data_IF_512491250882
#
_entry.id   IF_512491250882
#
_cell.length_a   1.000
_cell.length_b   1.000
_cell.length_c   1.000
_cell.angle_alpha   90.00
_cell.angle_beta   90.00
_cell.angle_gamma   90.00
#
_symmetry.space_group_name_H-M   'P 1'
#
loop_
_entity.id
_entity.type
_entity.pdbx_description
1 polymer ?
#
# COMPACT_ATOMS: atom_id res chain seq x y z
N UNK A 1 7.79 9.91 18.65
CA UNK A 1 8.25 9.53 17.55
C UNK A 1 9.16 10.08 16.70
N UNK A 2 10.31 9.95 16.75
CA UNK A 2 11.23 10.95 15.98
C UNK A 2 11.30 10.40 14.71
N UNK A 3 11.68 11.91 13.96
CA UNK A 3 11.68 11.64 12.31
C UNK A 3 12.27 10.92 11.71
N UNK A 4 11.93 9.77 11.38
CA UNK A 4 12.78 8.92 9.83
C UNK A 4 13.61 9.39 9.61
N UNK A 5 15.28 8.71 9.53
CA UNK A 5 15.85 9.23 8.23
C UNK A 5 16.19 9.41 7.09
N UNK A 6 16.69 10.05 5.57
CA UNK A 6 16.23 10.61 4.65
C UNK A 6 16.24 8.57 4.06
N UNK A 7 15.50 8.08 3.36
CA UNK A 7 15.56 7.03 2.12
C UNK A 7 15.90 6.04 3.06
N UNK A 8 15.48 5.75 4.58
CA UNK A 8 15.38 4.86 5.65
C UNK A 8 13.74 3.82 5.25
N UNK A 9 12.47 4.26 5.07
CA UNK A 9 11.30 3.63 4.87
C UNK A 9 11.32 2.97 3.86
N UNK A 10 10.63 1.63 3.61
CA UNK A 10 10.43 0.50 2.93
C UNK A 10 8.69 0.76 3.27
N UNK A 11 7.68 1.12 2.28
CA UNK A 11 6.67 1.27 2.15
C UNK A 11 5.77 0.36 1.73
N UNK A 12 4.46 -0.01 2.32
CA UNK A 12 4.12 -1.31 2.08
C UNK A 12 2.27 -1.03 1.69
N UNK A 13 2.05 -1.95 0.84
CA UNK A 13 0.62 -1.20 0.26
C UNK A 13 -0.17 -2.66 -0.37
N UNK A 14 -1.40 -2.87 -0.19
CA UNK A 14 -1.33 -4.63 -0.59
C UNK A 14 -1.71 -5.67 0.30
N UNK A 15 -1.93 -6.66 -0.26
CA UNK A 15 -1.73 -8.10 0.12
C UNK A 15 -0.89 -8.97 -0.23
N UNK A 16 -0.08 -9.01 0.48
CA UNK A 16 1.37 -10.31 0.63
C UNK A 16 1.44 -11.50 0.42
N UNK A 17 2.27 -12.75 0.31
CA UNK A 17 2.34 -14.06 0.54
C UNK A 17 3.34 -14.28 1.63
N UNK A 18 3.13 -15.17 2.42
CA UNK A 18 4.70 -15.47 3.32
C UNK A 18 5.94 -15.55 3.15
N UNK A 19 6.09 -15.60 1.91
CA UNK A 19 7.54 -16.09 1.39
C UNK A 19 8.22 -14.32 1.05
N UNK A 20 6.63 -13.21 0.70
CA UNK A 20 7.45 -11.42 0.68
C UNK A 20 7.72 -11.59 2.20
N UNK A 21 7.68 -11.93 3.60
CA UNK A 21 8.01 -11.39 4.92
C UNK A 21 9.20 -12.05 5.11
N UNK A 22 9.60 -13.47 4.26
CA UNK A 22 10.39 -13.96 4.84
C UNK A 22 11.84 -13.30 4.17
N UNK A 23 11.63 -13.33 3.16
CA UNK A 23 12.51 -12.56 2.28
C UNK A 23 12.54 -10.74 2.89
N UNK A 24 11.72 -10.16 3.47
CA UNK A 24 11.78 -8.69 3.58
C UNK A 24 12.61 -9.28 5.19
N UNK A 25 12.31 -9.98 5.96
CA UNK A 25 13.32 -10.19 7.27
C UNK A 25 14.68 -10.85 7.37
N UNK A 26 15.05 -11.22 5.66
CA UNK A 26 16.55 -11.47 5.82
C UNK A 26 17.07 -10.21 5.30
N UNK A 27 16.76 -9.05 4.84
CA UNK A 27 17.06 -7.48 4.44
C UNK A 27 17.46 -6.80 5.33
N UNK A 28 18.51 -5.92 5.56
CA UNK A 28 18.74 -5.05 6.07
C UNK A 28 18.02 -3.78 5.67
N UNK A 29 17.01 -3.21 6.61
CA UNK A 29 16.50 -2.15 6.61
C UNK A 29 16.25 -1.43 7.63
N UNK A 30 16.14 0.09 7.69
CA UNK A 30 15.67 0.64 9.10
C UNK A 30 13.66 0.56 9.83
N UNK A 31 13.37 0.89 9.06
CA UNK A 31 11.60 1.28 9.10
C UNK A 31 10.47 0.56 7.68
N UNK A 32 9.80 0.10 8.59
CA UNK A 32 8.71 -0.95 7.83
C UNK A 32 7.43 0.51 7.85
N UNK A 33 6.79 1.27 7.13
CA UNK A 33 5.89 1.69 7.09
C UNK A 33 4.26 0.58 6.28
N UNK A 34 2.92 1.38 6.74
CA UNK A 34 2.28 0.26 6.36
C UNK A 34 0.97 1.38 6.23
N UNK A 35 0.37 1.31 5.05
CA UNK A 35 -0.41 1.80 4.49
C UNK A 35 -2.20 1.47 5.27
N UNK A 36 -2.41 2.26 6.15
CA UNK A 36 -3.86 1.73 6.34
C UNK A 36 -4.67 0.53 5.54
N UNK A 37 -5.13 1.03 4.15
CA UNK A 37 -5.36 0.26 3.35
C UNK A 37 -7.44 0.91 3.34
N UNK A 38 -7.36 1.67 2.87
CA UNK A 38 -8.99 2.17 2.95
C UNK A 38 -9.52 1.60 1.13
N UNK A 39 -10.35 1.36 1.97
CA UNK A 39 -11.76 1.24 3.06
C UNK A 39 -12.04 0.47 3.78
N UNK A 40 -11.19 -0.73 3.79
CA UNK A 40 -11.95 -1.68 4.73
C UNK A 40 -10.68 -2.46 5.56
N UNK A 41 -9.55 -1.25 5.68
CA UNK A 41 -8.19 -1.81 6.32
C UNK A 41 -7.70 -3.00 6.46
N UNK A 42 -8.31 -4.19 5.95
CA UNK A 42 -7.62 -5.40 5.76
C UNK A 42 -6.32 -5.60 5.65
N UNK A 43 -5.75 -4.70 4.59
CA UNK A 43 -4.45 -4.92 4.22
C UNK A 43 -3.46 -4.86 5.08
N UNK A 44 -3.76 -3.06 6.13
CA UNK A 44 -2.57 -3.20 7.14
C UNK A 44 -2.91 -3.95 8.10
N UNK A 45 -4.11 -4.70 8.40
CA UNK A 45 -4.26 -5.79 9.33
C UNK A 45 -3.44 -7.17 9.27
N UNK A 46 -3.46 -7.41 7.92
CA UNK A 46 -2.85 -8.56 7.47
C UNK A 46 -1.18 -8.04 7.56
N UNK A 47 -0.85 -7.27 7.46
CA UNK A 47 0.44 -7.05 6.59
C UNK A 47 1.29 -7.00 7.93
N UNK A 48 0.57 -5.98 8.96
CA UNK A 48 1.28 -6.03 10.18
C UNK A 48 0.95 -7.09 11.10
N UNK A 49 -0.06 -8.03 11.10
CA UNK A 49 0.27 -9.00 12.05
C UNK A 49 1.38 -10.55 11.29
N UNK A 50 1.66 -9.85 9.99
CA UNK A 50 3.02 -11.11 9.32
C UNK A 50 4.25 -10.17 9.73
N UNK A 51 4.28 -8.80 10.03
CA UNK A 51 5.64 -8.39 10.36
C UNK A 51 6.25 -8.71 11.54
N UNK A 52 4.80 -8.91 12.42
CA UNK A 52 5.29 -8.54 13.75
C UNK A 52 5.31 -10.54 13.90
N UNK A 53 4.96 -11.20 13.30
CA UNK A 53 5.37 -12.78 13.30
C UNK A 53 6.87 -12.85 13.04
N UNK A 54 7.16 -12.35 12.17
CA UNK A 54 8.84 -11.95 11.36
C UNK A 54 9.52 -10.90 12.45
N UNK A 55 8.99 -10.61 13.51
CA UNK A 55 9.80 -9.81 14.63
C UNK A 55 10.23 -8.33 14.08
N UNK A 56 9.33 -8.11 12.71
CA UNK A 56 9.27 -6.86 12.53
C UNK A 56 8.49 -5.08 13.03
N UNK A 57 8.69 -4.76 13.81
CA UNK A 57 7.71 -3.52 14.40
C UNK A 57 7.86 -2.62 13.06
N UNK A 58 6.47 -2.67 12.50
CA UNK A 58 5.97 -1.94 11.50
C UNK A 58 5.15 -0.30 12.15
N UNK A 59 5.64 0.60 11.63
CA UNK A 59 4.66 2.02 11.83
C UNK A 59 3.16 2.01 10.67
N UNK A 60 2.31 2.27 11.09
CA UNK A 60 0.69 1.94 10.56
C UNK A 60 0.65 3.92 10.30
N UNK A 61 -0.04 4.02 9.24
CA UNK A 61 -0.16 5.50 8.72
C UNK A 61 -1.70 5.71 7.66
N UNK A 62 -2.07 6.77 7.86
CA UNK A 62 -2.87 6.80 7.01
C UNK A 62 -2.78 7.09 5.71
N UNK A 63 -3.32 6.49 4.40
CA UNK A 63 -2.89 6.53 3.01
C UNK A 63 -2.44 7.68 2.44
N UNK A 64 -3.08 8.71 2.82
CA UNK A 64 -2.77 10.06 2.65
C UNK A 64 -1.45 10.74 3.26
N UNK A 65 -1.08 10.18 4.35
CA UNK A 65 0.41 10.70 4.54
C UNK A 65 1.50 10.31 3.91
N UNK A 66 1.24 9.33 2.84
CA UNK A 66 2.58 8.70 2.28
C UNK A 66 3.17 10.03 1.05
N UNK A 67 2.25 10.96 0.90
CA UNK A 67 2.42 12.17 0.40
C UNK A 67 3.85 13.18 1.05
N UNK A 68 3.50 13.39 2.68
CA UNK A 68 4.03 13.83 3.48
C UNK A 68 5.66 13.02 3.43
N UNK A 69 5.44 11.60 3.05
CA UNK A 69 6.82 10.92 3.27
C UNK A 69 7.72 11.33 2.44
N UNK A 70 7.11 11.44 1.48
CA UNK A 70 7.50 11.46 -0.04
C UNK A 70 8.03 12.63 -0.29
N UNK A 71 7.61 13.73 0.25
CA UNK A 71 7.90 15.55 0.41
C UNK A 71 9.28 15.49 1.12
N UNK A 72 9.18 14.64 2.27
CA UNK A 72 10.67 14.75 2.98
C UNK A 72 11.57 13.65 2.55
N UNK A 73 11.23 13.32 1.66
CA UNK A 73 11.92 12.01 1.37
C UNK A 73 12.98 11.05 1.94
N UNK A 74 11.89 10.61 3.08
CA UNK A 74 12.26 9.74 3.80
C UNK A 74 11.94 8.32 3.28
N UNK A 75 11.17 8.00 2.04
CA UNK A 75 10.64 6.51 1.10
C UNK A 75 12.14 5.98 0.47
N UNK A 76 12.76 4.69 0.66
CA UNK A 76 13.75 4.50 0.30
C UNK A 76 13.16 3.72 -0.91
N UNK A 77 11.85 2.69 -0.32
CA UNK A 77 11.61 2.00 -2.23
C UNK A 77 9.97 2.29 -0.99
N UNK A 78 8.99 1.62 -2.04
CA UNK A 78 7.93 1.25 -1.98
C UNK A 78 7.50 -0.41 -2.94
N UNK A 79 6.41 -1.16 -2.34
CA UNK A 79 6.52 -2.71 -2.30
C UNK A 79 4.78 -2.65 -2.39
N UNK A 80 4.03 -2.58 -3.60
CA UNK A 80 2.99 -3.27 -3.63
C UNK A 80 2.36 -4.37 -4.05
N UNK A 81 1.50 -4.97 -3.11
CA UNK A 81 1.16 -6.27 -4.36
C UNK A 81 -0.24 -5.84 -5.73
N UNK A 82 0.02 -6.59 -6.60
CA UNK A 82 -0.84 -6.97 -7.84
C UNK A 82 -1.68 -8.27 -8.14
N UNK A 83 -2.96 -8.18 -8.60
CA UNK A 83 -3.76 -9.71 -9.00
C UNK A 83 -3.02 -9.66 -10.21
N UNK A 84 -3.54 -9.17 -11.03
CA UNK A 84 -3.05 -9.14 -12.68
C UNK A 84 -2.26 -8.28 -12.88
N UNK A 85 -1.48 -8.88 -14.34
CA UNK A 85 -0.48 -8.26 -15.11
C UNK A 85 -0.65 -8.27 -16.44
N UNK A 86 -0.64 -7.01 -17.29
CA UNK A 86 -0.91 -6.81 -18.46
C UNK A 86 0.27 -6.21 -18.97
N UNK A 87 1.22 -6.84 -20.04
CA UNK A 87 2.46 -6.54 -20.42
C UNK A 87 2.53 -5.01 -21.18
N UNK A 88 1.22 -4.63 -21.97
CA UNK A 88 0.98 -3.35 -21.90
C UNK A 88 0.25 -2.16 -21.07
N UNK A 89 -0.51 -2.92 -20.46
CA UNK A 89 -1.01 -1.68 -19.44
C UNK A 89 -0.38 -1.80 -17.83
N UNK A 90 0.66 -2.59 -17.50
CA UNK A 90 1.21 -2.70 -16.28
C UNK A 90 0.25 -3.61 -15.64
N UNK A 91 0.67 -3.20 -14.17
CA UNK A 91 -0.22 -4.16 -13.03
C UNK A 91 -1.54 -3.40 -12.76
N UNK A 92 -2.48 -4.47 -12.32
CA UNK A 92 -3.50 -4.06 -11.33
C UNK A 92 -3.59 -4.60 -10.08
N UNK A 93 -3.10 -3.41 -9.20
CA UNK A 93 -2.92 -3.30 -7.98
C UNK A 93 -3.98 -2.91 -7.34
N UNK A 94 -3.75 -2.69 -5.44
CA UNK A 94 -4.91 -2.17 -4.76
C UNK A 94 -5.18 -0.57 -4.77
N UNK A 95 -6.32 -0.13 -5.15
CA UNK A 95 -6.16 1.61 -5.12
C UNK A 95 -5.05 2.33 -3.97
N UNK A 96 -5.01 3.21 -4.61
CA UNK A 96 -3.90 3.57 -3.97
C UNK A 96 -2.67 3.75 -4.68
N UNK A 97 -2.29 2.35 -5.06
CA UNK A 97 -1.10 1.96 -6.13
C UNK A 97 -0.43 2.98 -7.04
N UNK A 98 -1.61 3.60 -7.93
CA UNK A 98 -1.37 4.77 -8.58
C UNK A 98 -0.56 6.03 -8.45
N UNK A 99 -1.42 6.33 -7.08
CA UNK A 99 -0.94 7.35 -6.69
C UNK A 99 0.24 7.49 -5.92
N UNK A 100 0.72 6.16 -5.10
CA UNK A 100 2.00 6.29 -4.82
C UNK A 100 2.96 6.08 -6.27
N UNK A 101 2.54 5.35 -7.15
CA UNK A 101 3.53 4.60 -8.20
C UNK A 101 3.83 6.32 -8.54
N UNK A 102 3.32 7.84 -9.06
CA UNK A 102 3.27 8.60 -9.43
C UNK A 102 4.17 9.29 -8.84
N UNK A 103 3.96 9.35 -7.05
CA UNK A 103 4.76 10.12 -6.29
C UNK A 103 6.44 9.74 -6.42
N UNK A 104 6.27 8.31 -6.39
CA UNK A 104 7.68 7.57 -6.72
C UNK A 104 8.57 7.51 -7.89
N UNK A 105 8.22 7.83 -8.97
CA UNK A 105 8.58 8.31 -9.95
C UNK A 105 9.27 10.01 -9.50
N UNK A 106 8.63 10.78 -9.16
CA UNK A 106 8.92 12.18 -8.74
C UNK A 106 9.85 12.23 -7.82
N UNK A 107 10.19 11.48 -6.48
CA UNK A 107 10.82 11.75 -5.82
C UNK A 107 12.12 10.39 -6.09
N UNK A 108 12.04 10.05 -7.50
CA UNK A 108 13.00 8.82 -8.01
C UNK A 108 13.05 7.86 -6.24
N UNK A 109 12.12 7.34 -6.47
CA UNK A 109 11.78 6.15 -5.42
C UNK A 109 11.77 4.81 -6.54
N UNK A 110 12.30 3.74 -5.85
CA UNK A 110 11.82 2.31 -6.61
C UNK A 110 10.36 1.69 -6.17
N UNK A 111 9.88 1.66 -7.39
CA UNK A 111 8.06 0.48 -6.55
C UNK A 111 8.81 -0.63 -7.43
N UNK A 112 8.13 -1.51 -6.56
CA UNK A 112 8.59 -3.18 -7.01
C UNK A 112 6.64 -3.37 -6.41
N UNK A 113 6.20 -4.35 -7.40
CA UNK A 113 4.92 -5.28 -7.27
C UNK A 113 5.25 -6.38 -6.65
N UNK A 114 4.13 -7.06 -6.44
CA UNK A 114 4.58 -8.49 -6.03
C UNK A 114 3.16 -9.57 -6.17
N UNK A 115 2.89 -10.48 -6.55
CA UNK A 115 1.40 -11.13 -6.58
C UNK A 115 0.44 -11.08 -5.02
N UNK A 116 -0.62 -11.16 -5.36
CA UNK A 116 -1.69 -10.79 -4.33
C UNK A 116 -1.83 -12.02 -3.46
N UNK A 117 -1.91 -12.62 -2.61
CA UNK A 117 -2.86 -13.99 -2.25
C UNK A 117 -4.31 -13.65 -2.44
N UNK A 118 -5.00 -12.38 -2.50
CA UNK A 118 -6.52 -12.65 -2.80
C UNK A 118 -6.43 -11.62 -3.66
N UNK A 119 -7.28 -11.76 -4.53
CA UNK A 119 -8.14 -10.65 -5.49
C UNK A 119 -9.28 -9.78 -4.80
N UNK A 120 -9.21 -8.37 -4.94
CA UNK A 120 -10.28 -7.88 -4.60
C UNK A 120 -11.23 -7.84 -5.86
N UNK A 121 -12.74 -7.11 -5.44
CA UNK A 121 -13.60 -6.55 -6.19
C UNK A 121 -12.84 -5.39 -6.75
N UNK A 122 -13.75 -4.97 -7.67
CA UNK A 122 -13.64 -3.56 -8.75
C UNK A 122 -14.08 -2.41 -7.73
N UNK A 123 -15.36 -3.03 -6.90
CA UNK A 123 -15.55 -1.31 -6.16
C UNK A 123 -16.19 -2.31 -4.85
N UNK A 124 -16.07 -1.10 -3.87
CA UNK A 124 -16.20 -1.45 -2.29
C UNK A 124 -17.88 -1.11 -2.69
N UNK A 125 -18.69 -1.99 -1.67
CA UNK A 125 -20.17 -1.58 -1.32
C UNK A 125 -20.16 0.18 -0.43
N UNK A 126 -21.05 0.63 -1.01
CA UNK A 126 -20.87 2.27 -0.49
C UNK A 126 -21.24 2.61 1.09
N UNK A 127 -21.47 1.35 1.55
CA UNK A 127 -21.49 1.28 2.93
C UNK A 127 -19.98 1.28 3.97
N UNK A 128 -19.11 1.00 3.10
CA UNK A 128 -17.47 0.68 3.57
C UNK A 128 -16.70 2.01 3.47
N UNK A 129 -17.06 2.97 2.74
CA UNK A 129 -16.45 4.03 2.69
C UNK A 129 -17.32 5.58 3.73
N UNK A 130 -18.52 5.57 3.77
CA UNK A 130 -19.74 5.86 4.42
C UNK A 130 -19.30 5.57 6.09
N UNK A 131 -19.35 4.61 6.39
CA UNK A 131 -18.87 3.84 8.04
C UNK A 131 -17.42 3.91 8.23
N UNK A 132 -17.61 3.55 9.36
CA UNK A 132 -15.90 3.25 9.88
C UNK A 132 -16.18 2.63 11.29
N UNK A 133 -15.81 1.21 12.14
CA UNK A 133 -16.30 0.83 13.11
C UNK A 133 -17.79 0.43 13.17
N UNK A 134 -18.59 0.01 12.40
CA UNK A 134 -20.24 0.20 12.50
C UNK A 134 -20.55 1.58 12.25
N UNK A 135 -19.98 2.22 12.60
CA UNK A 135 -20.63 4.03 12.34
C UNK A 135 -20.57 4.75 11.30
N UNK A 136 -21.64 5.46 11.26
CA UNK A 136 -21.79 6.29 10.50
C UNK A 136 -21.11 7.46 10.28
N UNK A 137 -19.83 7.87 9.47
CA UNK A 137 -18.99 8.93 9.37
C UNK A 137 -19.17 10.20 8.67
N UNK A 138 -20.13 9.55 7.55
CA UNK A 138 -20.39 10.38 6.67
C UNK A 138 -21.96 10.94 6.73
N UNK A 139 -22.25 12.50 6.53
CA UNK A 139 -23.76 12.78 6.86
C UNK A 139 -24.61 12.03 5.77
N UNK A 140 -26.14 11.89 6.27
CA UNK A 140 -26.98 11.44 5.90
C UNK A 140 -27.08 11.99 4.24
N UNK A 141 -27.84 11.04 3.11
CA UNK A 141 -28.31 11.49 2.16
C UNK A 141 -26.42 11.29 1.16
N UNK A 142 -25.74 11.28 1.41
CA UNK A 142 -24.27 11.10 0.36
C UNK A 142 -24.19 10.11 0.27
N UNK A 143 -23.79 10.40 -1.28
CA UNK A 143 -23.25 8.76 -1.89
C UNK A 143 -22.00 8.32 -1.71
N UNK A 144 -21.35 7.30 -1.45
CA UNK A 144 -20.50 6.15 -1.16
C UNK A 144 -19.67 6.15 -2.81
N UNK A 145 -18.69 6.19 -2.82
CA UNK A 145 -17.66 5.38 -3.87
C UNK A 145 -16.49 5.36 -3.95
N UNK A 146 -16.07 3.80 -4.05
CA UNK A 146 -14.80 3.39 -4.08
C UNK A 146 -14.28 2.58 -4.61
N UNK A 147 -13.93 2.70 -5.56
CA UNK A 147 -12.82 1.41 -6.56
C UNK A 147 -11.65 0.78 -5.53
N UNK A 148 -11.46 -0.42 -5.98
CA UNK A 148 -10.85 -1.22 -5.04
C UNK A 148 -9.43 -1.39 -5.37
N UNK A 149 -9.36 -1.25 -7.01
CA UNK A 149 -8.17 -1.73 -7.87
C UNK A 149 -8.06 -0.97 -8.96
N UNK A 150 -7.06 -0.42 -9.32
CA UNK A 150 -6.62 0.44 -10.22
C UNK A 150 -5.39 0.14 -11.00
N UNK A 151 -5.38 0.17 -12.51
CA UNK A 151 -4.17 -0.02 -13.05
C UNK A 151 -2.87 1.03 -13.38
N UNK A 152 -1.72 0.29 -12.42
CA UNK A 152 -0.50 0.91 -11.79
C UNK A 152 0.55 0.63 -13.76
N UNK A 153 -0.09 1.90 -14.46
CA UNK A 153 1.09 1.53 -15.52
C UNK A 153 2.28 1.24 -15.77
N UNK A 154 3.20 0.23 -16.94
CA UNK A 154 4.31 -0.34 -16.36
C UNK A 154 5.67 0.67 -16.20
N UNK A 155 5.32 2.04 -16.84
CA UNK A 155 6.10 3.26 -16.61
C UNK A 155 6.36 3.64 -15.61
N UNK A 156 5.46 3.20 -14.19
CA UNK A 156 5.84 3.50 -12.71
C UNK A 156 6.68 2.21 -11.96
N UNK A 157 6.39 1.12 -12.98
CA UNK A 157 6.98 -0.43 -12.17
C UNK A 157 8.35 -0.75 -12.17
N UNK A 158 9.52 -0.34 -11.47
CA UNK A 158 10.67 -0.75 -11.42
C UNK A 158 10.64 -1.98 -11.80
N UNK A 159 10.05 -3.16 -10.47
CA UNK A 159 10.27 -4.33 -10.76
C UNK A 159 9.21 -4.95 -10.58
N UNK A 160 8.46 -6.21 -11.48
CA UNK A 160 7.62 -7.33 -11.19
C UNK A 160 8.24 -8.05 -10.50
N UNK A 161 7.43 -9.15 -9.37
CA UNK A 161 7.97 -10.23 -8.51
C UNK A 161 7.57 -11.30 -8.93
#
# INVERSE_FOLDING_TARGET
MNIPNKKSIILLHGLFDEKFFEDLSKRKFQEVFVLEGRPSLKSSRSICTQLLKHKIKPTIIADNMAGFLFYKNLIKEVCMSYQSFGKEDGALCLAGGLILSVLAKNHKVMVKVYPTIEDSLLIAKPKEVLHFNGERVAPRGVKGYAPLVEWVPKKYINKIL
#
